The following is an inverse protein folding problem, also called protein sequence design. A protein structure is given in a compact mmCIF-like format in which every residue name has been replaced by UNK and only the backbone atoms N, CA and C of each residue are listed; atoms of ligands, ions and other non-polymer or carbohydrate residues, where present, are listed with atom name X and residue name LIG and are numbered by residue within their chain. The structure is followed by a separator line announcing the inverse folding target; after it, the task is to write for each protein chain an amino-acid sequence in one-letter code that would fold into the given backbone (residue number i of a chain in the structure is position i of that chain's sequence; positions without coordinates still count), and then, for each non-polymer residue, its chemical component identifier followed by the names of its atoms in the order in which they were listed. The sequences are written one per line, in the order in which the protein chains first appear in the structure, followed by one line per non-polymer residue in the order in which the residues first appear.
data_IF_138398687290
#
_entry.id   IF_138398687290
#
_cell.length_a   1.000
_cell.length_b   1.000
_cell.length_c   1.000
_cell.angle_alpha   90.00
_cell.angle_beta   90.00
_cell.angle_gamma   90.00
#
_symmetry.space_group_name_H-M   'P 1'
#
loop_
_entity.id
_entity.type
_entity.pdbx_description
1 polymer ?
#
# COMPACT_ATOMS: atom_id res chain seq x y z
N UNK A 1 -2.35 2.70 -5.63
CA UNK A 1 -1.60 2.05 -4.48
C UNK A 1 -0.29 1.87 -3.95
N UNK A 2 0.74 2.61 -3.25
CA UNK A 2 2.02 2.11 -3.14
C UNK A 2 2.31 2.82 -1.62
N UNK A 3 3.41 2.17 -0.87
CA UNK A 3 3.79 2.80 0.45
C UNK A 3 5.39 3.32 -0.05
N UNK A 4 5.70 4.65 0.83
CA UNK A 4 7.05 4.74 0.38
C UNK A 4 7.23 6.02 1.65
N UNK A 5 8.83 6.18 1.44
CA UNK A 5 9.67 6.83 2.36
C UNK A 5 10.31 8.07 1.60
N UNK A 6 10.24 9.10 1.95
CA UNK A 6 11.40 10.38 1.39
C UNK A 6 12.85 9.80 1.89
N UNK A 7 13.75 9.26 1.09
CA UNK A 7 15.23 9.57 1.08
C UNK A 7 16.00 10.72 0.02
N UNK A 8 16.34 11.40 0.81
CA UNK A 8 17.29 12.48 -0.43
C UNK A 8 16.19 13.31 -1.07
N UNK A 9 14.59 13.41 -1.18
CA UNK A 9 14.66 14.01 -1.57
C UNK A 9 13.41 13.22 -3.04
N UNK A 10 13.82 12.18 -3.37
CA UNK A 10 13.37 10.88 -3.62
C UNK A 10 12.20 9.67 -2.69
N UNK A 11 11.42 9.46 -3.75
CA UNK A 11 10.60 8.63 -3.32
C UNK A 11 11.53 6.79 -2.96
N UNK A 12 11.13 6.09 -1.85
CA UNK A 12 11.55 5.28 -2.02
C UNK A 12 10.77 4.11 -1.42
N UNK A 13 10.12 2.98 -2.24
CA UNK A 13 8.93 2.29 -2.22
C UNK A 13 9.11 0.94 -0.82
N UNK A 14 8.41 0.49 0.14
CA UNK A 14 8.44 -0.03 1.49
C UNK A 14 7.53 -0.62 0.87
N UNK A 15 6.99 -1.90 2.42
CA UNK A 15 6.53 -2.49 2.80
C UNK A 15 5.08 -1.50 3.26
N UNK A 16 3.67 -2.36 3.30
CA UNK A 16 2.54 -1.48 3.36
C UNK A 16 2.71 -1.55 5.18
N UNK A 17 2.24 0.08 5.45
CA UNK A 17 2.68 0.07 7.06
C UNK A 17 3.77 0.54 7.54
N UNK A 18 5.16 0.53 7.22
CA UNK A 18 6.16 1.17 6.78
C UNK A 18 6.73 2.59 6.09
N UNK A 19 6.05 3.26 5.22
CA UNK A 19 6.05 4.41 5.11
C UNK A 19 4.93 5.78 5.44
N UNK A 20 4.86 6.19 4.29
CA UNK A 20 4.46 7.47 4.83
C UNK A 20 2.98 7.93 4.69
N UNK A 21 2.76 6.71 3.57
CA UNK A 21 1.22 6.74 2.88
C UNK A 21 0.29 6.28 4.37
N UNK A 22 -1.12 7.17 4.59
CA UNK A 22 -2.03 6.71 4.99
C UNK A 22 -2.79 5.85 5.01
N UNK A 23 -2.30 4.96 4.71
CA UNK A 23 -3.15 3.48 3.97
C UNK A 23 -4.20 3.22 4.38
N UNK A 24 -4.34 3.39 6.01
CA UNK A 24 -5.34 2.44 6.78
C UNK A 24 -6.58 3.98 6.87
N UNK A 25 -6.56 5.09 6.66
CA UNK A 25 -6.96 6.45 6.82
C UNK A 25 -7.88 6.37 5.14
N UNK A 26 -7.09 5.94 4.09
CA UNK A 26 -7.90 6.05 3.29
C UNK A 26 -8.80 4.76 2.89
N UNK A 27 -7.93 3.83 3.21
CA UNK A 27 -8.82 2.61 3.41
C UNK A 27 -10.44 3.04 4.01
N UNK A 28 -10.24 3.42 5.21
CA UNK A 28 -11.39 3.58 5.69
C UNK A 28 -12.10 4.53 5.71
N UNK A 29 -11.48 5.45 4.70
CA UNK A 29 -12.33 6.55 4.47
C UNK A 29 -13.12 6.17 3.21
N UNK A 30 -12.46 5.77 2.12
CA UNK A 30 -13.44 5.04 0.98
C UNK A 30 -14.18 3.80 1.24
N UNK A 31 -14.15 3.08 2.61
CA UNK A 31 -15.50 2.21 3.08
C UNK A 31 -16.48 2.78 3.96
N UNK A 32 -16.11 4.22 4.16
CA UNK A 32 -17.19 4.97 5.04
C UNK A 32 -17.77 5.64 4.04
N UNK A 33 -17.34 6.08 2.52
CA UNK A 33 -17.75 7.04 1.68
C UNK A 33 -18.97 5.71 0.74
N UNK A 34 -18.87 4.43 1.25
CA UNK A 34 -19.26 3.00 0.55
C UNK A 34 -18.77 3.08 -1.04
N UNK A 35 -18.00 3.58 -1.55
CA UNK A 35 -16.64 3.43 -2.62
C UNK A 35 -17.05 1.50 -2.92
N UNK A 36 -17.69 1.29 -4.19
CA UNK A 36 -17.83 0.07 -4.63
C UNK A 36 -16.75 -0.22 -5.71
N UNK A 37 -15.98 0.79 -6.32
CA UNK A 37 -14.59 0.49 -6.98
C UNK A 37 -13.71 -0.81 -6.51
N UNK A 38 -12.43 -0.34 -7.00
CA UNK A 38 -11.01 -1.40 -6.42
C UNK A 38 -9.96 -0.15 -6.58
N UNK A 39 -9.69 -0.89 -4.72
CA UNK A 39 -8.01 0.07 -5.07
C UNK A 39 -6.55 -1.20 -5.43
N UNK A 40 -5.94 -0.35 -6.27
CA UNK A 40 -5.26 -1.04 -7.15
C UNK A 40 -4.19 -0.78 -6.29
N UNK A 41 -3.18 -1.81 -6.13
CA UNK A 41 -2.10 -1.91 -5.79
C UNK A 41 -1.17 -2.31 -7.08
N UNK A 42 -0.18 -1.11 -6.84
CA UNK A 42 0.78 -1.26 -8.01
C UNK A 42 2.45 -1.55 -7.60
N UNK A 43 3.02 -2.80 -8.18
CA UNK A 43 3.91 -3.12 -7.74
C UNK A 43 4.71 -3.46 -9.11
N UNK A 44 5.57 -2.23 -9.64
CA UNK A 44 6.44 -2.40 -11.05
C UNK A 44 7.49 -3.03 -10.71
N UNK A 45 8.19 -4.17 -10.59
CA UNK A 45 9.18 -5.18 -10.15
C UNK A 45 9.82 -5.29 -11.71
N UNK A 46 9.64 -5.22 -12.46
CA UNK A 46 10.17 -5.38 -14.02
C UNK A 46 10.87 -3.78 -14.25
N UNK A 47 10.24 -3.17 -13.69
CA UNK A 47 11.05 -1.42 -14.18
C UNK A 47 11.69 -1.49 -12.68
N UNK A 48 11.31 -1.52 -11.57
CA UNK A 48 12.33 -1.50 -10.47
C UNK A 48 12.97 -2.84 -9.60
N UNK A 49 14.05 -3.69 -10.73
CA UNK A 49 14.38 -4.45 -10.24
C UNK A 49 14.63 -4.85 -8.52
N UNK A 50 15.11 -3.45 -7.69
CA UNK A 50 15.28 -3.66 -6.61
C UNK A 50 13.86 -3.43 -5.65
N UNK A 51 12.88 -3.81 -6.25
CA UNK A 51 11.66 -4.06 -5.31
C UNK A 51 11.71 -5.45 -5.11
N UNK A 52 11.00 -5.89 -3.80
CA UNK A 52 10.35 -7.32 -3.33
C UNK A 52 9.66 -7.82 -4.52
N UNK A 53 10.03 -9.37 -4.41
CA UNK A 53 9.01 -10.00 -5.86
C UNK A 53 6.94 -9.86 -5.56
N UNK A 54 7.01 -9.93 -5.91
CA UNK A 54 5.01 -9.49 -5.87
C UNK A 54 4.43 -10.08 -5.68
N UNK A 55 5.01 -11.81 -5.13
CA UNK A 55 4.63 -12.98 -4.73
C UNK A 55 4.60 -12.99 -3.27
N UNK A 56 5.36 -11.83 -2.58
CA UNK A 56 5.27 -11.72 -1.51
C UNK A 56 5.26 -10.46 -0.85
N UNK A 57 4.99 -8.67 -1.73
CA UNK A 57 4.43 -7.83 -1.11
C UNK A 57 2.71 -7.56 -1.61
N UNK A 58 1.95 -8.11 -2.69
CA UNK A 58 0.95 -8.44 -2.80
C UNK A 58 -0.11 -8.72 -1.52
N UNK A 59 0.20 -10.11 -1.29
CA UNK A 59 -0.48 -10.39 -0.01
C UNK A 59 -0.15 -9.86 1.41
N UNK A 60 0.76 -9.41 1.65
CA UNK A 60 0.93 -8.09 2.25
C UNK A 60 0.15 -7.03 2.10
N UNK A 61 -0.24 -6.22 1.41
CA UNK A 61 -0.63 -5.51 1.16
C UNK A 61 -2.40 -5.91 1.70
N UNK A 62 -2.68 -7.48 0.70
CA UNK A 62 -4.14 -7.36 0.79
C UNK A 62 -3.92 -7.71 2.94
N UNK A 63 -3.82 -8.33 3.73
CA UNK A 63 -3.69 -8.79 5.32
C UNK A 63 -3.45 -6.95 5.27
N UNK A 64 -2.55 -6.16 5.40
CA UNK A 64 -3.03 -4.98 6.04
C UNK A 64 -4.06 -4.09 5.54
N UNK A 65 -4.57 -4.30 4.46
CA UNK A 65 -5.74 -3.37 4.33
C UNK A 65 -6.61 -3.91 5.03
N UNK A 66 -6.75 -5.08 4.91
CA UNK A 66 -8.25 -5.91 5.54
C UNK A 66 -7.85 -5.77 6.98
N UNK A 67 -6.61 -5.33 7.68
CA UNK A 67 -6.40 -5.38 9.07
C UNK A 67 -6.80 -3.87 9.48
N UNK A 68 -6.18 -2.45 8.26
CA UNK A 68 -7.15 -1.51 8.47
C UNK A 68 -8.62 -1.17 8.87
N UNK A 69 -9.66 -2.11 8.75
CA UNK A 69 -10.75 -2.40 8.59
C UNK A 69 -11.45 -2.60 9.85
N UNK A 70 -10.39 -3.71 10.23
CA UNK A 70 -11.02 -4.79 11.52
C UNK A 70 -11.04 -3.48 13.07
N UNK A 71 -9.96 -2.70 12.78
CA UNK A 71 -9.47 -2.12 13.83
C UNK A 71 -10.49 -0.37 14.17
N UNK A 72 -11.64 -0.45 13.70
CA UNK A 72 -11.95 1.15 13.38
C UNK A 72 -13.45 1.04 14.95
#
# INVERSE_FOLDING_TARGET
MKDFVIVEGKRVFVRPGKGIVPICKIVRDLDAANYQGYISVEWEKMWHPQLEDPDIIIPLYIDYMKMCLITS
#
